data_IF_056185091882
#
_entry.id   IF_056185091882
#
_cell.length_a   1.000
_cell.length_b   1.000
_cell.length_c   1.000
_cell.angle_alpha   90.00
_cell.angle_beta   90.00
_cell.angle_gamma   90.00
#
_symmetry.space_group_name_H-M   'P 1'
#
loop_
_entity.id
_entity.type
_entity.pdbx_description
1 polymer ?
2 water ?
#
# COMPACT_ATOMS: atom_id res chain seq x y z
N UNK A 9 -16.21 8.39 41.55
CA UNK A 9 -15.86 9.07 42.83
C UNK A 9 -14.36 8.84 43.11
N UNK A 10 -13.97 8.70 44.39
CA UNK A 10 -12.60 8.25 44.81
C UNK A 10 -12.54 6.71 44.88
N UNK A 11 -13.65 6.03 44.56
CA UNK A 11 -13.73 4.56 44.34
C UNK A 11 -13.08 4.21 42.98
N UNK A 12 -13.49 4.92 41.91
CA UNK A 12 -13.07 4.70 40.49
C UNK A 12 -11.65 5.23 40.23
N UNK A 13 -10.66 4.34 40.28
CA UNK A 13 -9.22 4.67 40.19
C UNK A 13 -8.69 4.29 38.79
N UNK A 14 -7.49 4.77 38.46
CA UNK A 14 -6.88 4.69 37.11
C UNK A 14 -6.73 3.23 36.70
N UNK A 15 -6.17 2.38 37.58
CA UNK A 15 -5.85 0.93 37.34
C UNK A 15 -7.16 0.17 37.12
N UNK A 16 -8.26 0.76 37.58
CA UNK A 16 -9.62 0.22 37.44
C UNK A 16 -10.02 0.23 35.95
N UNK A 17 -9.43 1.10 35.11
CA UNK A 17 -9.73 1.16 33.66
C UNK A 17 -8.87 0.15 32.91
N UNK A 18 -7.85 -0.40 33.55
CA UNK A 18 -6.89 -1.35 32.92
C UNK A 18 -7.48 -2.76 32.98
N UNK A 19 -7.02 -3.66 32.11
CA UNK A 19 -7.38 -5.09 32.19
C UNK A 19 -7.19 -5.66 33.60
N UNK A 20 -8.30 -5.99 34.26
CA UNK A 20 -8.38 -6.46 35.67
C UNK A 20 -8.88 -7.91 35.73
N UNK A 21 -9.90 -8.22 34.92
CA UNK A 21 -10.52 -9.57 34.81
C UNK A 21 -9.63 -10.48 33.96
N UNK A 22 -9.86 -11.80 34.04
CA UNK A 22 -9.03 -12.82 33.35
C UNK A 22 -9.23 -12.72 31.83
N UNK A 23 -10.47 -12.65 31.35
CA UNK A 23 -10.80 -12.47 29.91
C UNK A 23 -10.16 -11.18 29.36
N UNK A 24 -10.04 -10.14 30.19
CA UNK A 24 -9.58 -8.79 29.74
C UNK A 24 -8.08 -8.87 29.53
N UNK A 25 -7.37 -9.51 30.47
CA UNK A 25 -5.92 -9.75 30.40
C UNK A 25 -5.62 -10.70 29.23
N UNK A 26 -6.40 -11.76 29.04
CA UNK A 26 -6.21 -12.63 27.84
C UNK A 26 -6.26 -11.72 26.58
N UNK A 27 -7.29 -10.89 26.40
CA UNK A 27 -7.51 -10.12 25.15
C UNK A 27 -6.43 -9.02 25.07
N UNK A 28 -6.08 -8.44 26.20
CA UNK A 28 -4.97 -7.45 26.32
C UNK A 28 -3.72 -8.06 25.70
N UNK A 29 -3.34 -9.27 26.12
CA UNK A 29 -2.01 -9.85 25.80
C UNK A 29 -1.98 -10.19 24.31
N UNK A 30 -3.07 -10.73 23.77
CA UNK A 30 -3.25 -10.95 22.32
C UNK A 30 -3.12 -9.60 21.58
N UNK A 31 -3.73 -8.54 22.12
CA UNK A 31 -3.63 -7.19 21.49
C UNK A 31 -2.16 -6.76 21.51
N UNK A 32 -1.45 -6.94 22.62
CA UNK A 32 -0.07 -6.40 22.72
C UNK A 32 0.85 -7.13 21.73
N UNK A 33 0.69 -8.42 21.51
CA UNK A 33 1.69 -9.08 20.64
C UNK A 33 1.25 -8.96 19.17
N UNK A 34 0.01 -8.54 18.84
CA UNK A 34 -0.22 -7.85 17.53
C UNK A 34 0.61 -6.56 17.51
N UNK A 35 0.47 -5.72 18.54
CA UNK A 35 1.24 -4.42 18.64
C UNK A 35 2.75 -4.70 18.50
N UNK A 36 3.26 -5.79 19.07
CA UNK A 36 4.71 -6.14 19.04
C UNK A 36 5.13 -6.67 17.65
N UNK A 37 4.29 -7.46 17.00
CA UNK A 37 4.51 -7.97 15.62
C UNK A 37 4.66 -6.83 14.61
N UNK A 38 3.72 -5.89 14.60
CA UNK A 38 3.60 -4.82 13.57
C UNK A 38 4.59 -3.71 13.91
N UNK A 39 4.84 -3.50 15.21
CA UNK A 39 5.76 -2.45 15.68
C UNK A 39 5.28 -1.07 15.26
N UNK A 40 6.15 -0.08 15.45
CA UNK A 40 5.90 1.37 15.46
C UNK A 40 5.27 1.80 14.13
N UNK A 41 5.67 1.13 13.05
CA UNK A 41 5.30 1.45 11.66
C UNK A 41 3.90 0.88 11.36
N UNK A 42 3.52 -0.21 12.03
CA UNK A 42 2.11 -0.68 12.07
C UNK A 42 1.66 -1.25 10.75
N UNK A 43 0.35 -1.28 10.50
CA UNK A 43 -0.24 -1.92 9.29
C UNK A 43 0.15 -1.16 8.01
N UNK A 44 0.18 0.19 8.00
CA UNK A 44 0.69 0.94 6.85
C UNK A 44 1.96 0.40 6.19
N UNK A 45 3.04 0.25 6.94
CA UNK A 45 4.29 -0.41 6.45
C UNK A 45 3.97 -1.77 5.82
N UNK A 46 3.23 -2.63 6.51
CA UNK A 46 2.98 -4.02 6.03
C UNK A 46 2.14 -3.98 4.75
N UNK A 47 1.21 -3.00 4.61
CA UNK A 47 0.40 -2.86 3.37
C UNK A 47 1.32 -2.41 2.24
N UNK A 48 2.13 -1.37 2.47
CA UNK A 48 3.18 -0.95 1.52
C UNK A 48 4.09 -2.13 1.15
N UNK A 49 4.40 -3.02 2.10
CA UNK A 49 5.39 -4.10 1.82
C UNK A 49 4.85 -5.00 0.71
N UNK A 50 3.52 -5.11 0.64
CA UNK A 50 2.86 -5.98 -0.39
C UNK A 50 2.93 -5.26 -1.73
N UNK A 51 2.50 -4.00 -1.77
CA UNK A 51 2.64 -3.06 -2.91
C UNK A 51 4.06 -3.16 -3.50
N UNK A 52 5.07 -3.24 -2.65
CA UNK A 52 6.49 -3.18 -3.06
C UNK A 52 6.86 -4.50 -3.74
N UNK A 53 6.32 -5.59 -3.20
CA UNK A 53 6.43 -6.96 -3.78
C UNK A 53 5.83 -6.93 -5.19
N UNK A 54 4.64 -6.33 -5.31
CA UNK A 54 3.80 -6.36 -6.53
C UNK A 54 4.54 -5.70 -7.70
N UNK A 55 5.17 -4.57 -7.44
CA UNK A 55 5.94 -3.82 -8.47
C UNK A 55 7.16 -4.65 -8.84
N UNK A 56 7.99 -4.97 -7.86
CA UNK A 56 9.19 -5.81 -8.04
C UNK A 56 8.89 -6.91 -9.05
N UNK A 57 7.84 -7.69 -8.79
CA UNK A 57 7.39 -8.87 -9.59
C UNK A 57 7.05 -8.47 -11.03
N UNK A 58 6.25 -7.41 -11.19
CA UNK A 58 5.83 -6.80 -12.48
C UNK A 58 7.04 -6.57 -13.38
N UNK A 59 8.16 -6.12 -12.78
CA UNK A 59 9.45 -5.83 -13.46
C UNK A 59 10.10 -7.15 -13.91
N UNK A 60 10.11 -8.16 -13.05
CA UNK A 60 10.71 -9.49 -13.36
C UNK A 60 9.78 -10.21 -14.36
N UNK A 61 8.46 -10.14 -14.16
CA UNK A 61 7.46 -10.64 -15.15
C UNK A 61 7.75 -10.11 -16.56
N UNK A 62 8.25 -8.89 -16.70
CA UNK A 62 8.29 -8.24 -18.04
C UNK A 62 9.68 -8.48 -18.69
N UNK A 63 10.73 -8.60 -17.89
CA UNK A 63 12.04 -9.22 -18.26
C UNK A 63 11.84 -10.68 -18.72
N UNK A 64 11.00 -11.44 -18.02
CA UNK A 64 10.63 -12.83 -18.38
C UNK A 64 10.13 -12.89 -19.82
N UNK A 65 9.05 -12.17 -20.12
CA UNK A 65 8.41 -12.22 -21.47
C UNK A 65 9.39 -11.57 -22.47
N UNK A 66 10.18 -10.59 -22.03
CA UNK A 66 11.12 -9.92 -22.94
C UNK A 66 12.02 -11.02 -23.54
N UNK A 67 12.80 -11.68 -22.68
CA UNK A 67 13.87 -12.64 -23.06
C UNK A 67 13.24 -13.88 -23.72
N UNK A 68 12.06 -14.30 -23.27
CA UNK A 68 11.27 -15.38 -23.94
C UNK A 68 11.10 -15.03 -25.43
N UNK A 69 10.73 -13.77 -25.74
CA UNK A 69 10.40 -13.41 -27.16
C UNK A 69 11.70 -13.55 -27.97
N UNK A 70 12.74 -12.85 -27.53
CA UNK A 70 14.08 -12.76 -28.17
C UNK A 70 14.76 -14.13 -28.38
N UNK A 71 14.76 -15.01 -27.39
CA UNK A 71 15.28 -16.40 -27.56
C UNK A 71 14.49 -17.09 -28.69
N UNK A 72 13.15 -17.04 -28.64
CA UNK A 72 12.31 -17.74 -29.66
C UNK A 72 12.62 -17.19 -31.05
N UNK A 73 12.73 -15.87 -31.20
CA UNK A 73 13.11 -15.20 -32.48
C UNK A 73 14.51 -15.67 -32.91
N UNK A 74 15.49 -15.58 -32.01
CA UNK A 74 16.86 -16.02 -32.32
C UNK A 74 16.78 -17.47 -32.82
N UNK A 75 16.01 -18.33 -32.15
CA UNK A 75 15.94 -19.78 -32.50
C UNK A 75 15.45 -19.97 -33.95
N UNK A 76 14.34 -19.30 -34.28
CA UNK A 76 13.67 -19.41 -35.60
C UNK A 76 14.63 -18.94 -36.70
N UNK A 77 15.25 -17.79 -36.51
CA UNK A 77 16.28 -17.32 -37.47
C UNK A 77 17.25 -18.48 -37.77
N UNK A 78 17.90 -19.03 -36.75
CA UNK A 78 18.85 -20.17 -36.98
C UNK A 78 18.15 -21.35 -37.67
N UNK A 79 16.90 -21.67 -37.27
CA UNK A 79 16.16 -22.88 -37.73
C UNK A 79 15.80 -22.82 -39.22
N UNK A 80 16.00 -21.66 -39.87
CA UNK A 80 15.98 -21.54 -41.35
C UNK A 80 17.09 -22.42 -41.92
N UNK A 81 18.06 -22.79 -41.07
CA UNK A 81 19.16 -23.71 -41.43
C UNK A 81 19.23 -24.76 -40.31
N UNK A 82 18.14 -25.49 -40.09
CA UNK A 82 18.02 -26.47 -38.99
C UNK A 82 19.26 -27.36 -38.85
N UNK A 83 19.64 -28.11 -39.87
CA UNK A 83 20.78 -29.05 -39.70
C UNK A 83 22.10 -28.32 -39.51
N UNK A 84 22.37 -27.24 -40.25
CA UNK A 84 23.69 -26.56 -40.16
C UNK A 84 23.89 -25.86 -38.80
N UNK A 85 22.82 -25.58 -38.05
CA UNK A 85 22.92 -24.78 -36.80
C UNK A 85 22.27 -25.51 -35.63
N UNK A 86 22.28 -26.84 -35.63
CA UNK A 86 21.51 -27.62 -34.63
C UNK A 86 21.99 -27.49 -33.19
N UNK A 87 23.30 -27.44 -32.97
CA UNK A 87 23.81 -27.46 -31.57
C UNK A 87 23.52 -26.08 -30.98
N UNK A 88 23.67 -25.04 -31.80
CA UNK A 88 23.31 -23.64 -31.45
C UNK A 88 21.81 -23.53 -31.21
N UNK A 89 20.99 -24.35 -31.89
CA UNK A 89 19.52 -24.49 -31.66
C UNK A 89 19.26 -25.25 -30.35
N UNK A 90 19.94 -26.36 -30.10
CA UNK A 90 19.81 -27.08 -28.79
C UNK A 90 20.09 -26.14 -27.62
N UNK A 91 21.12 -25.29 -27.67
CA UNK A 91 21.44 -24.39 -26.53
C UNK A 91 20.26 -23.48 -26.25
N UNK A 92 19.77 -22.80 -27.28
CA UNK A 92 18.56 -21.93 -27.20
C UNK A 92 17.36 -22.71 -26.63
N UNK A 93 17.17 -23.95 -27.05
CA UNK A 93 16.04 -24.82 -26.57
C UNK A 93 16.24 -25.04 -25.07
N UNK A 94 17.49 -25.32 -24.65
CA UNK A 94 17.91 -25.42 -23.24
C UNK A 94 17.50 -24.16 -22.45
N UNK A 95 17.80 -22.96 -22.95
CA UNK A 95 17.30 -21.73 -22.27
C UNK A 95 15.75 -21.76 -22.16
N UNK A 96 15.03 -22.17 -23.21
CA UNK A 96 13.54 -22.35 -23.17
C UNK A 96 13.11 -23.40 -22.14
N UNK A 97 13.79 -24.55 -22.03
CA UNK A 97 13.46 -25.47 -20.93
C UNK A 97 13.67 -24.79 -19.57
N UNK A 98 14.76 -24.02 -19.42
CA UNK A 98 15.13 -23.38 -18.14
C UNK A 98 14.01 -22.40 -17.77
N UNK A 99 13.44 -21.75 -18.81
CA UNK A 99 12.49 -20.62 -18.67
C UNK A 99 11.04 -21.11 -18.60
N UNK A 100 10.81 -22.42 -18.62
CA UNK A 100 9.48 -23.05 -18.42
C UNK A 100 9.07 -22.97 -16.94
N UNK A 101 8.75 -21.77 -16.53
CA UNK A 101 8.67 -21.31 -15.12
C UNK A 101 7.32 -20.58 -14.93
N UNK A 102 6.37 -20.72 -15.85
CA UNK A 102 5.05 -20.07 -15.79
C UNK A 102 4.34 -20.35 -14.48
N UNK A 103 4.37 -21.61 -14.06
CA UNK A 103 3.79 -22.15 -12.80
C UNK A 103 4.29 -21.32 -11.62
N UNK A 104 5.59 -20.96 -11.60
CA UNK A 104 6.22 -20.22 -10.47
C UNK A 104 5.62 -18.82 -10.43
N UNK A 105 5.43 -18.19 -11.60
CA UNK A 105 4.93 -16.78 -11.67
C UNK A 105 3.47 -16.73 -11.18
N UNK A 106 2.66 -17.75 -11.47
CA UNK A 106 1.24 -17.80 -11.02
C UNK A 106 1.26 -18.00 -9.50
N UNK A 107 2.13 -18.87 -8.99
CA UNK A 107 2.26 -19.13 -7.53
C UNK A 107 2.63 -17.83 -6.81
N UNK A 108 3.55 -17.03 -7.35
CA UNK A 108 3.90 -15.72 -6.71
C UNK A 108 2.64 -14.88 -6.62
N UNK A 109 1.99 -14.68 -7.77
CA UNK A 109 0.68 -14.00 -7.93
C UNK A 109 -0.29 -14.50 -6.86
N UNK A 110 -0.33 -15.82 -6.63
CA UNK A 110 -1.20 -16.45 -5.64
C UNK A 110 -0.81 -16.06 -4.22
N UNK A 111 0.48 -16.00 -3.92
CA UNK A 111 1.00 -15.55 -2.60
C UNK A 111 0.66 -14.07 -2.36
N UNK A 112 0.73 -13.23 -3.39
CA UNK A 112 0.58 -11.75 -3.31
C UNK A 112 -0.90 -11.39 -3.08
N UNK A 113 -1.82 -12.01 -3.79
CA UNK A 113 -3.27 -11.80 -3.58
C UNK A 113 -3.62 -12.23 -2.15
N UNK A 114 -3.10 -13.38 -1.71
CA UNK A 114 -3.41 -13.89 -0.35
C UNK A 114 -2.88 -12.91 0.70
N UNK A 115 -1.62 -12.49 0.56
CA UNK A 115 -0.95 -11.58 1.52
C UNK A 115 -1.74 -10.27 1.63
N UNK A 116 -2.10 -9.67 0.49
CA UNK A 116 -2.76 -8.34 0.46
C UNK A 116 -4.16 -8.45 1.06
N UNK A 117 -4.81 -9.61 0.95
CA UNK A 117 -6.16 -9.87 1.52
C UNK A 117 -6.03 -10.01 3.03
N UNK A 118 -5.05 -10.80 3.42
CA UNK A 118 -4.83 -11.20 4.83
C UNK A 118 -4.35 -9.98 5.63
N UNK A 119 -3.53 -9.10 5.07
CA UNK A 119 -3.14 -7.89 5.85
C UNK A 119 -4.36 -6.97 5.97
N UNK A 120 -5.20 -6.84 4.93
CA UNK A 120 -6.44 -6.02 5.02
C UNK A 120 -7.29 -6.57 6.17
N UNK A 121 -7.55 -7.90 6.19
CA UNK A 121 -8.37 -8.55 7.25
C UNK A 121 -7.72 -8.26 8.62
N UNK A 122 -6.42 -8.55 8.76
CA UNK A 122 -5.63 -8.38 10.00
C UNK A 122 -5.88 -6.99 10.60
N UNK A 123 -5.74 -5.95 9.79
CA UNK A 123 -6.00 -4.55 10.17
C UNK A 123 -7.43 -4.42 10.70
N UNK A 124 -8.45 -4.95 10.00
CA UNK A 124 -9.86 -4.80 10.45
C UNK A 124 -10.00 -5.50 11.81
N UNK A 125 -9.49 -6.72 11.93
CA UNK A 125 -9.71 -7.53 13.14
C UNK A 125 -9.04 -6.81 14.32
N UNK A 126 -7.86 -6.25 14.11
CA UNK A 126 -7.07 -5.58 15.18
C UNK A 126 -7.93 -4.47 15.78
N UNK A 127 -8.55 -3.67 14.89
CA UNK A 127 -9.44 -2.57 15.34
C UNK A 127 -10.63 -3.12 16.13
N UNK A 128 -11.33 -4.08 15.54
CA UNK A 128 -12.47 -4.74 16.20
C UNK A 128 -12.02 -5.27 17.57
N UNK A 129 -10.77 -5.74 17.74
CA UNK A 129 -10.29 -6.30 19.03
C UNK A 129 -10.28 -5.20 20.12
N UNK A 130 -9.63 -4.09 19.81
CA UNK A 130 -9.46 -2.90 20.69
C UNK A 130 -10.81 -2.28 21.05
N UNK A 131 -11.73 -2.12 20.10
CA UNK A 131 -13.11 -1.69 20.37
C UNK A 131 -13.81 -2.66 21.34
N UNK A 132 -13.72 -3.98 21.11
CA UNK A 132 -14.44 -4.97 21.94
C UNK A 132 -13.91 -4.95 23.37
N UNK A 133 -12.59 -4.91 23.55
CA UNK A 133 -12.01 -4.86 24.91
C UNK A 133 -12.44 -3.57 25.63
N UNK A 134 -12.43 -2.43 24.93
CA UNK A 134 -12.88 -1.11 25.44
C UNK A 134 -14.32 -1.29 25.92
N UNK A 135 -15.19 -1.87 25.09
CA UNK A 135 -16.64 -2.06 25.43
C UNK A 135 -16.79 -2.98 26.65
N UNK A 136 -15.92 -3.99 26.78
CA UNK A 136 -15.92 -4.98 27.88
C UNK A 136 -15.60 -4.32 29.21
N UNK A 137 -14.53 -3.53 29.22
CA UNK A 137 -14.07 -2.80 30.42
C UNK A 137 -15.20 -1.86 30.86
N UNK A 138 -15.80 -1.13 29.91
CA UNK A 138 -16.88 -0.15 30.19
C UNK A 138 -18.04 -0.91 30.88
N UNK A 139 -18.40 -2.08 30.36
CA UNK A 139 -19.53 -2.88 30.87
C UNK A 139 -19.20 -3.37 32.29
N UNK A 140 -17.96 -3.74 32.58
CA UNK A 140 -17.57 -4.11 33.96
C UNK A 140 -17.72 -2.91 34.90
N UNK A 141 -17.17 -1.76 34.52
CA UNK A 141 -17.27 -0.53 35.35
C UNK A 141 -18.76 -0.22 35.54
N UNK A 142 -19.58 -0.39 34.50
CA UNK A 142 -21.05 -0.34 34.71
C UNK A 142 -21.17 -1.51 35.66
N UNK A 143 -21.84 -1.40 36.78
CA UNK A 143 -21.64 -2.47 37.80
C UNK A 143 -22.49 -3.76 37.70
N UNK A 144 -23.51 -3.86 36.87
CA UNK A 144 -24.39 -5.06 36.94
C UNK A 144 -24.42 -5.89 35.64
N UNK A 145 -23.28 -6.15 35.01
CA UNK A 145 -23.29 -6.83 33.69
C UNK A 145 -21.95 -7.53 33.43
N UNK A 146 -21.41 -8.18 34.45
CA UNK A 146 -20.08 -8.83 34.35
C UNK A 146 -20.10 -10.02 33.39
N UNK A 147 -21.31 -10.46 33.00
CA UNK A 147 -21.55 -11.58 32.05
C UNK A 147 -21.43 -11.02 30.62
N UNK A 148 -22.15 -9.93 30.32
CA UNK A 148 -22.00 -9.17 29.06
C UNK A 148 -20.58 -8.54 28.96
N UNK A 149 -19.91 -8.29 30.08
CA UNK A 149 -18.52 -7.77 30.11
C UNK A 149 -17.59 -8.87 29.59
N UNK A 150 -17.72 -10.06 30.19
CA UNK A 150 -17.05 -11.32 29.77
C UNK A 150 -17.28 -11.56 28.26
N UNK A 151 -18.49 -11.41 27.75
CA UNK A 151 -18.78 -11.73 26.32
C UNK A 151 -18.01 -10.77 25.40
N UNK A 152 -18.06 -9.47 25.62
CA UNK A 152 -17.28 -8.50 24.80
C UNK A 152 -15.77 -8.77 24.97
N UNK A 153 -15.30 -9.13 26.17
CA UNK A 153 -13.87 -9.41 26.41
C UNK A 153 -13.45 -10.69 25.67
N UNK A 154 -14.28 -11.72 25.70
CA UNK A 154 -14.03 -12.98 24.93
C UNK A 154 -14.03 -12.61 23.44
N UNK A 155 -15.05 -11.88 22.98
CA UNK A 155 -15.13 -11.36 21.59
C UNK A 155 -13.80 -10.66 21.25
N UNK A 156 -13.37 -9.74 22.11
CA UNK A 156 -12.10 -9.00 21.93
C UNK A 156 -10.98 -10.03 21.65
N UNK A 157 -10.84 -11.04 22.50
CA UNK A 157 -9.80 -12.09 22.37
C UNK A 157 -9.93 -12.80 21.01
N UNK A 158 -11.14 -13.17 20.56
CA UNK A 158 -11.38 -13.90 19.29
C UNK A 158 -11.01 -13.05 18.07
N UNK A 159 -11.27 -11.74 18.10
CA UNK A 159 -10.82 -10.83 17.02
C UNK A 159 -9.28 -10.74 17.00
N UNK A 160 -8.66 -10.58 18.18
CA UNK A 160 -7.17 -10.47 18.27
C UNK A 160 -6.55 -11.70 17.64
N UNK A 161 -7.09 -12.88 17.99
CA UNK A 161 -6.63 -14.19 17.45
C UNK A 161 -6.96 -14.26 15.96
N UNK A 162 -8.08 -13.70 15.50
CA UNK A 162 -8.33 -13.64 14.04
C UNK A 162 -7.22 -12.81 13.37
N UNK A 163 -6.80 -11.71 13.98
CA UNK A 163 -5.82 -10.78 13.37
C UNK A 163 -4.47 -11.52 13.34
N UNK A 164 -4.12 -12.18 14.44
CA UNK A 164 -2.81 -12.87 14.57
C UNK A 164 -2.74 -13.99 13.53
N UNK A 165 -3.88 -14.66 13.31
CA UNK A 165 -3.99 -15.76 12.33
C UNK A 165 -3.75 -15.16 10.95
N UNK A 166 -4.42 -14.06 10.61
CA UNK A 166 -4.23 -13.30 9.33
C UNK A 166 -2.76 -12.83 9.18
N UNK A 167 -2.11 -12.37 10.26
CA UNK A 167 -0.72 -11.86 10.20
C UNK A 167 0.24 -13.04 9.99
N UNK A 168 0.00 -14.18 10.67
CA UNK A 168 0.76 -15.42 10.45
C UNK A 168 0.68 -15.78 8.97
N UNK A 169 -0.53 -15.86 8.42
CA UNK A 169 -0.77 -16.30 7.01
C UNK A 169 -0.14 -15.23 6.08
N UNK A 170 -0.24 -13.96 6.44
CA UNK A 170 0.42 -12.86 5.67
C UNK A 170 1.93 -13.15 5.59
N UNK A 171 2.57 -13.35 6.73
CA UNK A 171 4.05 -13.50 6.79
C UNK A 171 4.51 -14.70 5.95
N UNK A 172 3.93 -15.89 6.16
CA UNK A 172 4.20 -17.13 5.39
C UNK A 172 4.08 -16.87 3.88
N UNK A 173 3.03 -16.17 3.46
CA UNK A 173 2.68 -15.98 2.03
C UNK A 173 3.64 -14.96 1.40
N UNK A 174 3.91 -13.87 2.10
CA UNK A 174 4.92 -12.86 1.67
C UNK A 174 6.30 -13.50 1.61
N UNK A 175 6.63 -14.38 2.55
CA UNK A 175 7.95 -15.03 2.59
C UNK A 175 8.16 -15.92 1.38
N UNK A 176 7.15 -16.75 1.09
CA UNK A 176 7.19 -17.72 -0.01
C UNK A 176 7.20 -16.94 -1.35
N UNK A 177 6.39 -15.88 -1.46
CA UNK A 177 6.39 -14.95 -2.61
C UNK A 177 7.82 -14.48 -2.91
N UNK A 178 8.52 -14.04 -1.87
CA UNK A 178 9.90 -13.46 -1.95
C UNK A 178 10.88 -14.55 -2.38
N UNK A 179 10.82 -15.74 -1.79
CA UNK A 179 11.73 -16.83 -2.15
C UNK A 179 11.55 -17.24 -3.60
N UNK A 180 10.31 -17.26 -4.06
CA UNK A 180 9.93 -17.65 -5.44
C UNK A 180 10.35 -16.53 -6.41
N UNK A 181 10.31 -15.27 -5.98
CA UNK A 181 10.74 -14.08 -6.78
C UNK A 181 12.25 -14.16 -7.06
N UNK A 182 13.06 -14.51 -6.06
CA UNK A 182 14.54 -14.69 -6.19
C UNK A 182 14.85 -15.75 -7.25
N UNK A 183 14.19 -16.91 -7.17
CA UNK A 183 14.34 -18.02 -8.11
C UNK A 183 14.13 -17.46 -9.52
N UNK A 184 12.99 -16.83 -9.79
CA UNK A 184 12.64 -16.45 -11.19
C UNK A 184 13.60 -15.36 -11.68
N UNK A 185 13.87 -14.33 -10.87
CA UNK A 185 14.79 -13.22 -11.29
C UNK A 185 16.18 -13.78 -11.62
N UNK A 186 16.61 -14.83 -10.93
CA UNK A 186 17.91 -15.53 -11.13
C UNK A 186 17.86 -16.33 -12.44
N UNK A 187 16.80 -17.13 -12.65
CA UNK A 187 16.64 -17.93 -13.88
C UNK A 187 16.68 -16.97 -15.06
N UNK A 188 15.95 -15.86 -14.93
CA UNK A 188 15.78 -14.85 -16.00
C UNK A 188 17.14 -14.20 -16.24
N UNK A 189 17.80 -13.77 -15.17
CA UNK A 189 19.16 -13.19 -15.23
C UNK A 189 20.09 -14.17 -15.95
N UNK A 190 20.09 -15.44 -15.52
CA UNK A 190 20.93 -16.49 -16.15
C UNK A 190 20.60 -16.61 -17.63
N UNK A 191 19.30 -16.75 -17.96
CA UNK A 191 18.84 -16.84 -19.35
C UNK A 191 19.35 -15.59 -20.10
N UNK A 192 19.18 -14.41 -19.50
CA UNK A 192 19.57 -13.13 -20.18
C UNK A 192 21.05 -13.20 -20.57
N UNK A 193 21.89 -13.65 -19.64
CA UNK A 193 23.37 -13.63 -19.77
C UNK A 193 23.87 -14.81 -20.62
N UNK A 194 23.20 -15.97 -20.62
CA UNK A 194 23.61 -17.08 -21.53
C UNK A 194 23.32 -16.66 -22.98
N UNK A 195 22.23 -15.91 -23.19
CA UNK A 195 21.77 -15.45 -24.51
C UNK A 195 22.70 -14.35 -25.05
N UNK A 196 23.30 -13.51 -24.20
CA UNK A 196 24.17 -12.40 -24.67
C UNK A 196 25.53 -12.96 -25.15
N UNK A 197 26.09 -13.90 -24.38
CA UNK A 197 27.50 -14.36 -24.53
C UNK A 197 27.56 -15.49 -25.58
N UNK B 12 -21.84 5.42 38.65
CA UNK B 12 -21.25 5.35 37.27
C UNK B 12 -22.24 4.66 36.33
N UNK B 13 -22.36 5.19 35.11
CA UNK B 13 -23.27 4.71 34.04
C UNK B 13 -22.55 4.80 32.70
N UNK B 14 -23.14 4.19 31.66
CA UNK B 14 -22.54 4.01 30.32
C UNK B 14 -22.14 5.38 29.74
N UNK B 15 -22.92 6.45 29.95
CA UNK B 15 -22.83 7.67 29.10
C UNK B 15 -21.90 8.66 29.81
N UNK B 16 -21.44 8.30 30.99
CA UNK B 16 -20.37 9.10 31.63
C UNK B 16 -19.06 8.70 30.95
N UNK B 17 -19.09 7.64 30.13
CA UNK B 17 -17.87 7.16 29.41
C UNK B 17 -17.79 7.79 28.02
N UNK B 18 -18.88 8.43 27.60
CA UNK B 18 -18.93 9.03 26.25
C UNK B 18 -18.51 10.50 26.31
N UNK B 19 -17.91 11.07 25.24
CA UNK B 19 -17.58 12.50 25.20
C UNK B 19 -18.62 13.37 25.91
N UNK B 20 -18.32 13.83 27.12
CA UNK B 20 -19.32 14.58 27.92
C UNK B 20 -18.87 16.03 28.12
N UNK B 21 -17.58 16.24 28.37
CA UNK B 21 -17.03 17.61 28.48
C UNK B 21 -17.10 18.26 27.09
N UNK B 22 -16.77 19.53 27.00
CA UNK B 22 -16.89 20.24 25.70
C UNK B 22 -15.64 20.01 24.83
N UNK B 23 -14.45 19.93 25.40
CA UNK B 23 -13.27 19.56 24.56
C UNK B 23 -13.39 18.09 24.16
N UNK B 24 -14.02 17.23 24.96
CA UNK B 24 -14.25 15.80 24.60
C UNK B 24 -15.14 15.81 23.36
N UNK B 25 -16.20 16.62 23.38
CA UNK B 25 -17.19 16.74 22.29
C UNK B 25 -16.49 17.19 21.01
N UNK B 26 -15.63 18.20 21.08
CA UNK B 26 -14.89 18.72 19.90
C UNK B 26 -13.93 17.66 19.34
N UNK B 27 -13.07 17.07 20.17
CA UNK B 27 -12.11 16.03 19.74
C UNK B 27 -12.88 14.92 19.02
N UNK B 28 -14.02 14.54 19.59
CA UNK B 28 -14.86 13.44 19.10
C UNK B 28 -15.43 13.81 17.72
N UNK B 29 -15.91 15.05 17.60
CA UNK B 29 -16.41 15.67 16.35
C UNK B 29 -15.31 15.58 15.28
N UNK B 30 -14.11 16.05 15.60
CA UNK B 30 -12.92 15.96 14.71
C UNK B 30 -12.61 14.48 14.37
N UNK B 31 -12.68 13.57 15.35
CA UNK B 31 -12.38 12.12 15.11
C UNK B 31 -13.46 11.53 14.18
N UNK B 32 -14.72 11.87 14.40
CA UNK B 32 -15.86 11.31 13.62
C UNK B 32 -15.77 11.62 12.12
N UNK B 33 -15.41 12.84 11.71
CA UNK B 33 -15.39 13.18 10.26
C UNK B 33 -14.05 12.72 9.61
N UNK B 34 -13.01 12.42 10.41
CA UNK B 34 -11.94 11.49 9.93
C UNK B 34 -12.61 10.16 9.57
N UNK B 35 -13.32 9.55 10.51
CA UNK B 35 -14.09 8.30 10.26
C UNK B 35 -14.98 8.48 9.02
N UNK B 36 -15.57 9.66 8.79
CA UNK B 36 -16.52 9.91 7.67
C UNK B 36 -15.73 9.99 6.35
N UNK B 37 -14.53 10.61 6.39
CA UNK B 37 -13.68 10.81 5.18
C UNK B 37 -13.16 9.45 4.69
N UNK B 38 -12.57 8.65 5.57
CA UNK B 38 -11.98 7.31 5.25
C UNK B 38 -13.16 6.34 5.05
N UNK B 39 -14.15 6.39 5.95
CA UNK B 39 -15.28 5.44 5.93
C UNK B 39 -14.74 4.04 6.10
N UNK B 40 -15.50 3.04 5.69
CA UNK B 40 -15.40 1.64 6.21
C UNK B 40 -14.11 0.98 5.75
N UNK B 41 -13.54 1.40 4.62
CA UNK B 41 -12.34 0.76 4.03
C UNK B 41 -11.09 1.33 4.73
N UNK B 42 -11.25 2.45 5.45
CA UNK B 42 -10.23 3.02 6.36
C UNK B 42 -8.92 3.37 5.66
N UNK B 43 -7.88 3.56 6.45
CA UNK B 43 -6.56 3.99 5.96
C UNK B 43 -6.01 2.99 4.97
N UNK B 44 -6.19 1.66 5.17
CA UNK B 44 -5.67 0.66 4.23
C UNK B 44 -6.06 0.87 2.77
N UNK B 45 -7.32 1.19 2.45
CA UNK B 45 -7.75 1.54 1.06
C UNK B 45 -6.95 2.77 0.60
N UNK B 46 -6.83 3.79 1.44
CA UNK B 46 -6.14 5.06 1.06
C UNK B 46 -4.65 4.80 0.79
N UNK B 47 -4.00 3.86 1.48
CA UNK B 47 -2.57 3.47 1.21
C UNK B 47 -2.48 2.76 -0.16
N UNK B 48 -3.25 1.71 -0.39
CA UNK B 48 -3.32 1.03 -1.71
C UNK B 48 -3.58 2.04 -2.84
N UNK B 49 -4.54 2.95 -2.75
CA UNK B 49 -4.84 3.92 -3.85
C UNK B 49 -3.55 4.63 -4.29
N UNK B 50 -2.62 4.91 -3.38
CA UNK B 50 -1.32 5.54 -3.79
C UNK B 50 -0.49 4.53 -4.57
N UNK B 51 -0.32 3.35 -4.01
CA UNK B 51 0.47 2.28 -4.63
C UNK B 51 -0.01 1.98 -6.06
N UNK B 52 -1.32 1.96 -6.30
CA UNK B 52 -1.83 1.78 -7.68
C UNK B 52 -1.62 3.05 -8.50
N UNK B 53 -1.52 4.21 -7.84
CA UNK B 53 -1.17 5.45 -8.59
C UNK B 53 0.21 5.26 -9.20
N UNK B 54 1.17 4.93 -8.32
CA UNK B 54 2.61 4.69 -8.59
C UNK B 54 2.75 3.71 -9.75
N UNK B 55 2.07 2.56 -9.65
CA UNK B 55 2.18 1.47 -10.63
C UNK B 55 1.72 1.95 -12.01
N UNK B 56 0.56 2.60 -12.06
CA UNK B 56 -0.07 3.13 -13.31
C UNK B 56 0.84 4.14 -13.97
N UNK B 57 1.47 4.99 -13.17
CA UNK B 57 2.48 5.99 -13.59
C UNK B 57 3.68 5.32 -14.24
N UNK B 58 4.26 4.34 -13.53
CA UNK B 58 5.44 3.56 -13.96
C UNK B 58 5.20 3.00 -15.37
N UNK B 59 3.97 2.56 -15.64
CA UNK B 59 3.59 1.98 -16.95
C UNK B 59 3.62 3.06 -18.04
N UNK B 60 3.16 4.28 -17.75
CA UNK B 60 3.17 5.38 -18.75
C UNK B 60 4.60 5.92 -18.85
N UNK B 61 5.31 6.06 -17.73
CA UNK B 61 6.76 6.38 -17.71
C UNK B 61 7.47 5.52 -18.76
N UNK B 62 7.24 4.22 -18.79
CA UNK B 62 8.03 3.30 -19.64
C UNK B 62 7.53 3.38 -21.10
N UNK B 63 6.24 3.57 -21.31
CA UNK B 63 5.64 3.82 -22.66
C UNK B 63 6.26 5.12 -23.20
N UNK B 64 6.42 6.10 -22.32
CA UNK B 64 6.96 7.45 -22.63
C UNK B 64 8.40 7.32 -23.16
N UNK B 65 9.27 6.55 -22.47
CA UNK B 65 10.70 6.39 -22.88
C UNK B 65 10.74 5.49 -24.13
N UNK B 66 9.85 4.49 -24.23
CA UNK B 66 9.82 3.61 -25.43
C UNK B 66 9.62 4.52 -26.67
N UNK B 67 8.59 5.38 -26.67
CA UNK B 67 8.15 6.14 -27.87
C UNK B 67 9.21 7.20 -28.21
N UNK B 68 9.77 7.89 -27.19
CA UNK B 68 10.92 8.84 -27.30
C UNK B 68 12.04 8.20 -28.15
N UNK B 69 12.53 7.01 -27.76
CA UNK B 69 13.65 6.29 -28.43
C UNK B 69 13.30 6.03 -29.91
N UNK B 70 12.16 5.38 -30.15
CA UNK B 70 11.62 5.04 -31.49
C UNK B 70 11.49 6.28 -32.39
N UNK B 71 10.93 7.39 -31.91
CA UNK B 71 10.80 8.64 -32.72
C UNK B 71 12.21 9.16 -33.07
N UNK B 72 13.14 9.17 -32.11
CA UNK B 72 14.48 9.78 -32.33
C UNK B 72 15.22 8.98 -33.39
N UNK B 73 15.13 7.64 -33.30
CA UNK B 73 15.71 6.66 -34.26
C UNK B 73 15.11 6.82 -35.66
N UNK B 74 13.78 6.83 -35.78
CA UNK B 74 13.13 7.05 -37.11
C UNK B 74 13.61 8.39 -37.68
N UNK B 75 13.62 9.44 -36.87
CA UNK B 75 14.14 10.77 -37.27
C UNK B 75 15.56 10.62 -37.86
N UNK B 76 16.46 9.97 -37.12
CA UNK B 76 17.89 9.94 -37.48
C UNK B 76 18.07 9.14 -38.78
N UNK B 77 17.46 7.96 -38.89
CA UNK B 77 17.38 7.19 -40.15
C UNK B 77 17.00 8.15 -41.30
N UNK B 78 15.91 8.92 -41.19
CA UNK B 78 15.41 9.81 -42.28
C UNK B 78 16.45 10.90 -42.55
N UNK B 79 17.17 11.32 -41.50
CA UNK B 79 18.12 12.45 -41.57
C UNK B 79 19.43 12.06 -42.30
N UNK B 80 19.67 10.77 -42.57
CA UNK B 80 20.73 10.40 -43.56
C UNK B 80 20.56 11.31 -44.78
N UNK B 81 19.33 11.38 -45.31
CA UNK B 81 18.95 12.14 -46.53
C UNK B 81 18.11 13.35 -46.11
N UNK B 82 18.63 14.18 -45.21
CA UNK B 82 17.86 15.27 -44.53
C UNK B 82 17.12 16.11 -45.56
N UNK B 83 17.81 16.55 -46.63
CA UNK B 83 17.23 17.39 -47.73
C UNK B 83 15.93 16.76 -48.23
N UNK B 84 15.97 15.49 -48.63
CA UNK B 84 14.87 14.81 -49.35
C UNK B 84 13.71 14.46 -48.40
N UNK B 85 13.89 14.51 -47.08
CA UNK B 85 12.78 14.08 -46.20
C UNK B 85 12.59 15.07 -45.05
N UNK B 86 12.77 16.37 -45.32
CA UNK B 86 12.71 17.46 -44.31
C UNK B 86 11.31 17.58 -43.69
N UNK B 87 10.25 17.34 -44.45
CA UNK B 87 8.86 17.60 -43.94
C UNK B 87 8.46 16.43 -43.05
N UNK B 88 8.84 15.22 -43.45
CA UNK B 88 8.73 13.99 -42.61
C UNK B 88 9.55 14.17 -41.31
N UNK B 89 10.76 14.72 -41.39
CA UNK B 89 11.61 15.07 -40.20
C UNK B 89 10.84 16.08 -39.35
N UNK B 90 10.35 17.17 -39.96
CA UNK B 90 9.60 18.23 -39.22
C UNK B 90 8.41 17.64 -38.46
N UNK B 91 7.67 16.67 -39.02
CA UNK B 91 6.56 15.99 -38.29
C UNK B 91 7.09 15.25 -37.04
N UNK B 92 8.14 14.43 -37.17
CA UNK B 92 8.78 13.74 -36.01
C UNK B 92 9.32 14.75 -34.96
N UNK B 93 9.87 15.88 -35.39
CA UNK B 93 10.31 16.99 -34.50
C UNK B 93 9.08 17.50 -33.76
N UNK B 94 7.92 17.49 -34.43
CA UNK B 94 6.63 17.98 -33.87
C UNK B 94 6.17 17.03 -32.77
N UNK B 95 6.20 15.71 -33.01
CA UNK B 95 5.99 14.70 -31.91
C UNK B 95 7.01 14.89 -30.78
N UNK B 96 8.28 15.13 -31.06
CA UNK B 96 9.28 15.35 -29.94
C UNK B 96 8.94 16.64 -29.18
N UNK B 97 8.60 17.74 -29.86
CA UNK B 97 8.13 18.93 -29.13
C UNK B 97 6.90 18.59 -28.27
N UNK B 98 6.01 17.73 -28.73
CA UNK B 98 4.74 17.45 -27.99
C UNK B 98 5.11 16.68 -26.73
N UNK B 99 6.19 15.87 -26.82
CA UNK B 99 6.65 14.91 -25.79
C UNK B 99 7.69 15.52 -24.82
N UNK B 100 7.97 16.81 -24.91
CA UNK B 100 8.78 17.52 -23.90
C UNK B 100 7.94 17.69 -22.64
N UNK B 101 7.66 16.60 -21.96
CA UNK B 101 6.71 16.58 -20.81
C UNK B 101 7.46 16.05 -19.60
N UNK B 102 8.80 16.05 -19.65
CA UNK B 102 9.68 15.63 -18.54
C UNK B 102 9.26 16.32 -17.26
N UNK B 103 8.94 17.59 -17.33
CA UNK B 103 8.57 18.41 -16.17
C UNK B 103 7.32 17.85 -15.44
N UNK B 104 6.35 17.19 -16.09
CA UNK B 104 5.14 16.69 -15.37
C UNK B 104 5.28 15.24 -14.91
N UNK B 105 6.14 14.43 -15.52
CA UNK B 105 6.49 13.16 -14.83
C UNK B 105 7.10 13.56 -13.48
N UNK B 106 8.06 14.49 -13.46
CA UNK B 106 8.71 14.91 -12.19
C UNK B 106 7.60 15.41 -11.26
N UNK B 107 6.70 16.28 -11.76
CA UNK B 107 5.62 16.87 -10.93
C UNK B 107 4.74 15.71 -10.42
N UNK B 108 4.47 14.69 -11.23
CA UNK B 108 3.66 13.50 -10.83
C UNK B 108 4.37 12.79 -9.68
N UNK B 109 5.68 12.55 -9.80
CA UNK B 109 6.41 11.74 -8.80
C UNK B 109 6.49 12.53 -7.47
N UNK B 110 6.42 13.86 -7.53
CA UNK B 110 6.38 14.76 -6.35
C UNK B 110 5.07 14.68 -5.58
N UNK B 111 3.94 14.86 -6.26
CA UNK B 111 2.58 14.61 -5.71
C UNK B 111 2.50 13.23 -5.04
N UNK B 112 3.06 12.18 -5.67
CA UNK B 112 2.96 10.78 -5.18
C UNK B 112 3.81 10.64 -3.92
N UNK B 113 5.03 11.17 -3.92
CA UNK B 113 5.91 11.08 -2.75
C UNK B 113 5.15 11.74 -1.59
N UNK B 114 4.46 12.85 -1.86
CA UNK B 114 3.78 13.66 -0.83
C UNK B 114 2.51 12.96 -0.34
N UNK B 115 1.69 12.44 -1.23
CA UNK B 115 0.49 11.63 -0.91
C UNK B 115 0.87 10.47 0.03
N UNK B 116 1.89 9.70 -0.35
CA UNK B 116 2.29 8.49 0.39
C UNK B 116 2.74 8.90 1.80
N UNK B 117 3.33 10.10 1.97
CA UNK B 117 3.87 10.56 3.29
C UNK B 117 2.71 11.05 4.15
N UNK B 118 1.84 11.82 3.54
CA UNK B 118 0.69 12.45 4.24
C UNK B 118 -0.29 11.37 4.73
N UNK B 119 -0.50 10.27 4.02
CA UNK B 119 -1.49 9.25 4.49
C UNK B 119 -0.84 8.43 5.63
N UNK B 120 0.48 8.22 5.61
CA UNK B 120 1.18 7.54 6.73
C UNK B 120 1.05 8.41 7.98
N UNK B 121 1.38 9.72 7.89
CA UNK B 121 1.17 10.71 8.99
C UNK B 121 -0.31 10.73 9.44
N UNK B 122 -1.27 10.80 8.51
CA UNK B 122 -2.72 10.88 8.82
C UNK B 122 -3.12 9.66 9.67
N UNK B 123 -2.81 8.43 9.23
CA UNK B 123 -3.02 7.18 10.02
C UNK B 123 -2.41 7.32 11.42
N UNK B 124 -1.14 7.72 11.54
CA UNK B 124 -0.46 7.76 12.86
C UNK B 124 -1.16 8.80 13.74
N UNK B 125 -1.52 9.94 13.16
CA UNK B 125 -2.17 11.05 13.90
C UNK B 125 -3.56 10.60 14.35
N UNK B 126 -4.29 9.85 13.52
CA UNK B 126 -5.67 9.34 13.79
C UNK B 126 -5.65 8.55 15.10
N UNK B 127 -4.72 7.60 15.17
CA UNK B 127 -4.53 6.72 16.37
C UNK B 127 -4.16 7.52 17.61
N UNK B 128 -3.17 8.42 17.49
CA UNK B 128 -2.84 9.36 18.59
C UNK B 128 -4.12 10.06 19.07
N UNK B 129 -5.03 10.51 18.19
CA UNK B 129 -6.23 11.26 18.63
C UNK B 129 -7.16 10.38 19.49
N UNK B 130 -7.52 9.20 19.00
CA UNK B 130 -8.33 8.17 19.70
C UNK B 130 -7.74 7.86 21.09
N UNK B 131 -6.44 7.52 21.14
CA UNK B 131 -5.69 7.27 22.39
C UNK B 131 -5.84 8.47 23.35
N UNK B 132 -5.51 9.70 22.91
CA UNK B 132 -5.52 10.90 23.78
C UNK B 132 -6.94 11.21 24.25
N UNK B 133 -7.97 11.06 23.41
CA UNK B 133 -9.36 11.28 23.84
C UNK B 133 -9.67 10.27 24.96
N UNK B 134 -9.34 8.98 24.74
CA UNK B 134 -9.56 7.88 25.72
C UNK B 134 -8.87 8.22 27.05
N UNK B 135 -7.64 8.73 27.01
CA UNK B 135 -6.86 9.08 28.25
C UNK B 135 -7.52 10.29 28.91
N UNK B 136 -8.01 11.23 28.10
CA UNK B 136 -8.76 12.41 28.59
C UNK B 136 -9.97 11.97 29.41
N UNK B 137 -10.85 11.19 28.78
CA UNK B 137 -12.09 10.63 29.42
C UNK B 137 -11.70 9.94 30.72
N UNK B 138 -10.67 9.10 30.70
CA UNK B 138 -10.29 8.33 31.92
C UNK B 138 -9.97 9.35 33.01
N UNK B 139 -9.18 10.36 32.66
CA UNK B 139 -8.67 11.41 33.59
C UNK B 139 -9.85 12.19 34.19
N UNK B 140 -10.90 12.47 33.41
CA UNK B 140 -12.12 13.07 33.97
C UNK B 140 -12.79 12.09 34.95
N UNK B 141 -13.05 10.85 34.52
CA UNK B 141 -13.71 9.84 35.37
C UNK B 141 -12.88 9.67 36.66
N UNK B 142 -11.54 9.70 36.57
CA UNK B 142 -10.74 9.79 37.82
C UNK B 142 -11.18 11.18 38.25
N UNK B 143 -11.73 11.34 39.43
CA UNK B 143 -12.42 12.62 39.72
C UNK B 143 -11.59 13.91 39.90
N UNK B 144 -10.33 13.86 40.35
CA UNK B 144 -9.65 15.14 40.71
C UNK B 144 -8.57 15.62 39.71
N UNK B 145 -8.81 15.49 38.40
CA UNK B 145 -7.78 15.86 37.39
C UNK B 145 -8.43 16.39 36.10
N UNK B 146 -9.29 17.41 36.18
CA UNK B 146 -10.03 17.90 34.99
C UNK B 146 -9.15 18.84 34.17
N UNK B 147 -8.09 19.39 34.77
CA UNK B 147 -7.13 20.20 33.98
C UNK B 147 -6.35 19.23 33.08
N UNK B 148 -5.77 18.18 33.66
CA UNK B 148 -5.12 17.07 32.92
C UNK B 148 -6.14 16.41 31.95
N UNK B 149 -7.40 16.29 32.35
CA UNK B 149 -8.47 15.80 31.43
C UNK B 149 -8.52 16.72 30.22
N UNK B 150 -8.59 18.03 30.46
CA UNK B 150 -8.70 19.10 29.43
C UNK B 150 -7.50 19.03 28.48
N UNK B 151 -6.29 18.90 29.01
CA UNK B 151 -5.06 18.97 28.20
C UNK B 151 -5.11 17.78 27.23
N UNK B 152 -5.24 16.56 27.75
CA UNK B 152 -5.35 15.32 26.91
C UNK B 152 -6.47 15.46 25.87
N UNK B 153 -7.60 16.07 26.19
CA UNK B 153 -8.75 16.13 25.24
C UNK B 153 -8.50 17.20 24.17
N UNK B 154 -7.72 18.23 24.48
CA UNK B 154 -7.26 19.27 23.51
C UNK B 154 -6.17 18.67 22.59
N UNK B 155 -5.21 17.94 23.14
CA UNK B 155 -4.20 17.21 22.31
C UNK B 155 -4.97 16.26 21.38
N UNK B 156 -6.00 15.59 21.87
CA UNK B 156 -6.81 14.67 21.04
C UNK B 156 -7.32 15.46 19.82
N UNK B 157 -7.93 16.63 20.03
CA UNK B 157 -8.41 17.49 18.92
C UNK B 157 -7.22 17.95 18.05
N UNK B 158 -6.09 18.33 18.66
CA UNK B 158 -4.95 18.83 17.86
C UNK B 158 -4.36 17.69 17.00
N UNK B 159 -4.40 16.46 17.48
CA UNK B 159 -3.99 15.30 16.66
C UNK B 159 -5.04 15.04 15.57
N UNK B 160 -6.33 15.17 15.90
CA UNK B 160 -7.43 14.89 14.93
C UNK B 160 -7.27 15.92 13.82
N UNK B 161 -6.93 17.14 14.21
CA UNK B 161 -6.74 18.26 13.24
C UNK B 161 -5.49 18.03 12.40
N UNK B 162 -4.41 17.51 12.98
CA UNK B 162 -3.20 17.19 12.16
C UNK B 162 -3.60 16.15 11.12
N UNK B 163 -4.45 15.21 11.52
CA UNK B 163 -4.86 14.07 10.70
C UNK B 163 -5.65 14.62 9.50
N UNK B 164 -6.59 15.50 9.77
CA UNK B 164 -7.52 16.05 8.74
C UNK B 164 -6.73 16.86 7.71
N UNK B 165 -5.69 17.55 8.17
CA UNK B 165 -4.91 18.44 7.27
C UNK B 165 -4.05 17.52 6.42
N UNK B 166 -3.41 16.53 7.02
CA UNK B 166 -2.68 15.46 6.29
C UNK B 166 -3.58 14.81 5.23
N UNK B 167 -4.83 14.48 5.55
CA UNK B 167 -5.83 13.86 4.62
C UNK B 167 -6.20 14.84 3.49
N UNK B 168 -6.35 16.11 3.84
CA UNK B 168 -6.71 17.18 2.89
C UNK B 168 -5.58 17.31 1.86
N UNK B 169 -4.31 17.28 2.28
CA UNK B 169 -3.18 17.41 1.32
C UNK B 169 -3.08 16.08 0.55
N UNK B 170 -3.35 14.96 1.21
CA UNK B 170 -3.32 13.66 0.52
C UNK B 170 -4.25 13.74 -0.69
N UNK B 171 -5.44 14.31 -0.49
CA UNK B 171 -6.51 14.30 -1.52
C UNK B 171 -6.17 15.27 -2.66
N UNK B 172 -5.68 16.48 -2.34
CA UNK B 172 -5.24 17.51 -3.31
C UNK B 172 -4.15 16.91 -4.21
N UNK B 173 -3.14 16.33 -3.58
CA UNK B 173 -1.95 15.78 -4.27
C UNK B 173 -2.31 14.54 -5.08
N UNK B 174 -3.20 13.67 -4.58
CA UNK B 174 -3.57 12.44 -5.32
C UNK B 174 -4.38 12.89 -6.54
N UNK B 175 -5.30 13.83 -6.35
CA UNK B 175 -6.15 14.35 -7.42
C UNK B 175 -5.28 14.95 -8.52
N UNK B 176 -4.26 15.70 -8.13
CA UNK B 176 -3.41 16.43 -9.10
C UNK B 176 -2.56 15.40 -9.87
N UNK B 177 -2.03 14.39 -9.17
CA UNK B 177 -1.23 13.30 -9.78
C UNK B 177 -2.07 12.61 -10.86
N UNK B 178 -3.37 12.43 -10.60
CA UNK B 178 -4.36 11.80 -11.52
C UNK B 178 -4.58 12.68 -12.75
N UNK B 179 -4.91 13.96 -12.56
CA UNK B 179 -5.07 14.94 -13.65
C UNK B 179 -3.87 14.96 -14.59
N UNK B 180 -2.65 14.96 -14.03
CA UNK B 180 -1.36 15.01 -14.77
C UNK B 180 -1.04 13.63 -15.39
N UNK B 181 -1.22 12.55 -14.65
CA UNK B 181 -1.12 11.17 -15.20
C UNK B 181 -1.97 11.04 -16.48
N UNK B 182 -3.18 11.57 -16.46
CA UNK B 182 -4.14 11.46 -17.59
C UNK B 182 -3.71 12.42 -18.72
N UNK B 183 -3.18 13.59 -18.39
CA UNK B 183 -2.65 14.53 -19.40
C UNK B 183 -1.57 13.78 -20.21
N UNK B 184 -0.62 13.13 -19.53
CA UNK B 184 0.61 12.63 -20.23
C UNK B 184 0.34 11.26 -20.87
N UNK B 185 -0.53 10.41 -20.31
CA UNK B 185 -1.02 9.17 -20.99
C UNK B 185 -1.64 9.53 -22.36
N UNK B 186 -2.37 10.64 -22.45
CA UNK B 186 -3.01 11.16 -23.70
C UNK B 186 -1.94 11.57 -24.74
N UNK B 187 -0.96 12.39 -24.31
CA UNK B 187 0.18 12.91 -25.13
C UNK B 187 0.94 11.71 -25.69
N UNK B 188 1.20 10.74 -24.82
CA UNK B 188 1.97 9.52 -25.18
C UNK B 188 1.13 8.69 -26.15
N UNK B 189 -0.15 8.51 -25.84
CA UNK B 189 -1.06 7.73 -26.73
C UNK B 189 -1.14 8.45 -28.08
N UNK B 190 -1.29 9.77 -28.06
CA UNK B 190 -1.37 10.57 -29.31
C UNK B 190 -0.09 10.41 -30.10
N UNK B 191 1.08 10.41 -29.44
CA UNK B 191 2.37 10.28 -30.17
C UNK B 191 2.48 8.85 -30.76
N UNK B 192 2.06 7.84 -30.02
CA UNK B 192 2.14 6.43 -30.53
C UNK B 192 1.24 6.30 -31.77
N UNK B 193 -0.01 6.73 -31.66
CA UNK B 193 -1.00 6.59 -32.76
C UNK B 193 -0.49 7.40 -33.95
N UNK B 194 0.06 8.60 -33.70
CA UNK B 194 0.61 9.50 -34.74
C UNK B 194 1.77 8.82 -35.48
N UNK B 195 2.62 8.12 -34.76
CA UNK B 195 3.95 7.67 -35.24
C UNK B 195 3.78 6.47 -36.19
N UNK B 196 2.79 5.61 -35.94
CA UNK B 196 2.53 4.37 -36.73
C UNK B 196 1.05 4.28 -37.09
#
# INVERSE_FOLDING_TARGET
GAMGEHNQKKEIKEEDFFPSTEEEKQADKAIKDIENLIGESGFPELIENVCSLKHEYTLIRSDFYDVITKIQNKKISLMKNSHNNRNKIRELVQLQNNLKIGDELDKIMGCIDTAEQEIRSAAFFFDEAKESLKEGIIKRLEKSKNRAASQLSKKALNRAEDALRCLENYSSKKGEAIGRRSFIKEVVEQAKNALSKS
GAMGEHNQKKEIKEEDFFPSTEEEKQADKAIKDIENLIGESGFPELIENVCSLKHEYTLIRSDFYDVITKIQNKKISLMKNSHNNRNKIRELVQLQNNLKIGDELDKIMGCIDTAEQEIRSAAFFFDEAKESLKEGIIKRLEKSKNRAASQLSKKALNRAEDALRCLENYSSKKGEAIGRRSFIKEVVEQAKNALSKS
#
